data_IF_003021353267
#
_entry.id   IF_003021353267
#
_cell.length_a   1.000
_cell.length_b   1.000
_cell.length_c   1.000
_cell.angle_alpha   90.00
_cell.angle_beta   90.00
_cell.angle_gamma   90.00
#
_symmetry.space_group_name_H-M   'P 1'
#
loop_
_entity.id
_entity.type
_entity.pdbx_description
1 polymer ?
#
# COMPACT_ATOMS: atom_id res chain seq x y z
N UNK A 1 37.08 -33.56 42.32
CA UNK A 1 36.36 -33.75 40.59
C UNK A 1 36.21 -32.88 39.94
N UNK A 2 36.78 -32.29 39.19
CA UNK A 2 36.66 -31.32 38.25
C UNK A 2 35.55 -31.13 37.26
N UNK A 3 35.07 -32.44 36.57
CA UNK A 3 34.24 -32.89 35.69
C UNK A 3 33.03 -32.53 35.63
N UNK A 4 32.43 -32.16 37.14
CA UNK A 4 30.67 -32.07 36.67
C UNK A 4 30.76 -30.51 36.56
N UNK A 5 31.98 -29.42 37.04
CA UNK A 5 31.81 -28.16 36.54
C UNK A 5 31.17 -28.01 34.80
N UNK A 6 32.15 -28.82 34.35
CA UNK A 6 32.16 -28.60 32.61
C UNK A 6 30.70 -29.06 31.60
N UNK A 7 30.20 -29.95 32.23
CA UNK A 7 28.88 -30.02 31.56
C UNK A 7 27.95 -29.09 31.53
N UNK A 8 27.79 -28.10 33.30
CA UNK A 8 26.60 -27.74 33.29
C UNK A 8 26.67 -26.38 32.43
N UNK A 9 28.17 -25.95 32.02
CA UNK A 9 28.47 -24.59 31.53
C UNK A 9 28.04 -25.11 30.13
N UNK A 10 28.12 -26.64 29.50
CA UNK A 10 28.27 -27.13 28.30
C UNK A 10 26.55 -26.42 27.87
N UNK A 11 26.07 -27.03 28.73
CA UNK A 11 24.33 -27.43 29.16
C UNK A 11 23.94 -25.88 28.77
N UNK A 12 23.84 -25.16 29.79
CA UNK A 12 23.85 -23.70 29.32
C UNK A 12 23.99 -22.85 27.80
N UNK A 13 25.92 -22.84 27.53
CA UNK A 13 25.55 -22.33 26.31
C UNK A 13 25.12 -23.09 25.05
N UNK A 14 24.21 -24.86 25.11
CA UNK A 14 23.74 -25.22 24.32
C UNK A 14 22.12 -24.60 24.34
N UNK A 15 21.55 -24.02 25.37
CA UNK A 15 20.09 -23.67 25.72
C UNK A 15 19.97 -22.31 24.76
N UNK A 16 21.43 -21.41 25.08
CA UNK A 16 21.18 -20.36 24.25
C UNK A 16 21.48 -20.12 22.82
N UNK A 17 21.59 -21.19 21.85
CA UNK A 17 22.10 -21.25 20.90
C UNK A 17 20.66 -21.91 20.00
N UNK A 18 19.59 -22.26 21.03
CA UNK A 18 17.87 -22.48 20.75
C UNK A 18 16.95 -21.37 21.02
N UNK A 19 16.98 -20.35 21.12
CA UNK A 19 16.53 -19.23 21.22
C UNK A 19 16.65 -18.19 20.03
N UNK A 20 17.11 -18.87 18.73
CA UNK A 20 17.26 -17.78 17.80
C UNK A 20 16.01 -18.30 16.84
N UNK A 21 15.56 -18.86 16.52
CA UNK A 21 14.00 -18.54 15.55
C UNK A 21 12.84 -18.17 16.38
N UNK A 22 12.64 -16.78 16.32
CA UNK A 22 11.85 -15.72 16.06
C UNK A 22 10.62 -16.66 15.08
N UNK A 23 9.66 -17.19 15.76
CA UNK A 23 8.46 -17.88 14.65
C UNK A 23 8.05 -16.61 14.42
N UNK A 24 8.06 -16.97 12.75
CA UNK A 24 7.23 -16.50 12.06
C UNK A 24 6.29 -16.38 11.69
N UNK A 25 5.51 -15.75 12.68
CA UNK A 25 3.38 -16.18 13.07
C UNK A 25 3.18 -16.57 11.61
N UNK A 26 2.68 -17.02 10.60
CA UNK A 26 1.83 -17.59 9.86
C UNK A 26 1.36 -16.29 9.41
N UNK A 27 0.58 -15.44 10.15
CA UNK A 27 0.07 -14.06 9.70
C UNK A 27 0.72 -13.18 9.46
N UNK A 28 1.95 -12.66 9.74
CA UNK A 28 2.97 -11.94 8.77
C UNK A 28 3.20 -12.39 7.16
N UNK A 29 3.74 -13.44 7.08
CA UNK A 29 3.70 -14.26 6.11
C UNK A 29 2.44 -13.68 5.09
N UNK A 30 1.15 -13.79 5.07
CA UNK A 30 -0.24 -13.79 4.44
C UNK A 30 -0.05 -12.45 4.53
N UNK A 31 0.35 -11.15 5.14
CA UNK A 31 0.17 -9.91 5.37
C UNK A 31 1.32 -9.49 4.35
N UNK A 32 2.67 -10.19 3.60
CA UNK A 32 3.14 -9.90 2.78
C UNK A 32 2.75 -10.20 1.76
N UNK A 33 1.86 -11.81 1.32
CA UNK A 33 1.36 -12.02 0.04
C UNK A 33 0.24 -11.37 -0.13
N UNK A 34 -0.65 -10.54 0.80
CA UNK A 34 -1.70 -9.63 0.18
C UNK A 34 -1.49 -8.40 -0.60
N UNK A 35 -1.91 -8.80 -1.90
CA UNK A 35 -2.06 -7.98 -2.84
C UNK A 35 -2.22 -6.01 -2.35
N UNK A 36 -1.97 -5.45 -2.83
CA UNK A 36 -2.04 -3.96 -1.99
C UNK A 36 -3.09 -3.50 -1.83
N UNK A 37 -3.37 -3.87 -0.97
CA UNK A 37 -5.48 -2.85 -0.68
C UNK A 37 -5.25 -1.16 -1.05
N UNK A 38 -5.52 -0.72 -2.11
CA UNK A 38 -6.28 0.83 -2.28
C UNK A 38 -6.26 1.10 -0.88
N UNK A 39 -5.48 2.35 -0.50
CA UNK A 39 -5.66 3.09 0.71
C UNK A 39 -7.19 3.57 0.97
N UNK A 40 -8.14 3.68 1.71
CA UNK A 40 -9.34 4.56 1.59
C UNK A 40 -9.80 5.38 0.59
N UNK A 41 -8.44 6.86 1.00
CA UNK A 41 -8.56 7.75 -0.02
C UNK A 41 -8.27 7.39 -1.59
N UNK A 42 -7.64 6.14 -2.38
CA UNK A 42 -7.28 5.39 -3.52
C UNK A 42 -9.00 5.40 -3.74
N UNK A 43 -9.50 4.44 -2.73
CA UNK A 43 -10.91 3.58 -3.24
C UNK A 43 -12.06 4.73 -3.03
N UNK A 44 -11.98 6.13 -2.31
CA UNK A 44 -12.63 7.04 -2.82
C UNK A 44 -12.23 8.04 -3.72
N UNK A 45 -11.52 8.15 -4.20
CA UNK A 45 -10.73 8.95 -5.46
C UNK A 45 -11.86 8.06 -6.34
N UNK A 46 -11.68 6.70 -6.06
CA UNK A 46 -11.69 5.77 -7.69
C UNK A 46 -13.49 5.97 -7.87
N UNK A 47 -13.79 5.72 -6.74
CA UNK A 47 -15.74 5.76 -6.50
C UNK A 47 -16.25 6.84 -7.05
N UNK A 48 -15.54 8.06 -6.75
CA UNK A 48 -16.22 9.31 -7.81
C UNK A 48 -15.95 9.90 -9.15
N UNK A 49 -14.61 8.93 -9.16
CA UNK A 49 -14.09 8.96 -10.16
C UNK A 49 -15.07 8.13 -11.36
N UNK A 50 -15.31 7.39 -10.69
CA UNK A 50 -16.27 5.96 -11.60
C UNK A 50 -17.81 6.84 -11.79
N UNK A 51 -18.63 7.48 -10.50
CA UNK A 51 -19.38 7.95 -10.57
C UNK A 51 -19.75 9.23 -11.61
N UNK A 52 -18.62 10.73 -11.59
CA UNK A 52 -18.26 11.20 -12.75
C UNK A 52 -18.45 10.68 -13.88
N UNK A 53 -17.60 9.46 -14.40
CA UNK A 53 -17.56 8.94 -15.63
C UNK A 53 -19.13 8.03 -16.24
N UNK A 54 -20.12 7.55 -15.09
CA UNK A 54 -20.93 6.48 -15.29
C UNK A 54 -20.52 5.33 -16.08
N UNK A 55 -18.84 4.96 -15.72
CA UNK A 55 -18.32 3.61 -15.98
C UNK A 55 -17.62 3.27 -15.19
N UNK A 56 -16.90 2.37 -14.93
CA UNK A 56 -16.10 1.68 -14.49
C UNK A 56 -14.60 2.35 -15.02
N UNK A 57 -13.52 3.08 -14.28
CA UNK A 57 -12.36 3.77 -14.88
C UNK A 57 -11.41 2.56 -14.13
N UNK A 58 -10.48 1.79 -14.99
CA UNK A 58 -9.37 1.33 -14.35
C UNK A 58 -7.89 2.45 -13.74
N UNK A 59 -7.61 2.54 -12.83
CA UNK A 59 -6.58 3.20 -12.41
C UNK A 59 -5.04 3.16 -12.99
N UNK A 60 -4.20 3.68 -13.11
CA UNK A 60 -3.13 3.33 -14.22
C UNK A 60 -1.88 3.85 -12.61
N UNK A 61 -1.53 2.48 -12.42
CA UNK A 61 0.12 2.30 -11.53
C UNK A 61 1.55 2.55 -12.31
N UNK A 62 2.44 3.69 -11.58
CA UNK A 62 3.83 3.95 -12.27
C UNK A 62 3.97 2.46 -12.28
N UNK A 63 4.54 2.24 -13.59
CA UNK A 63 5.20 1.03 -14.01
C UNK A 63 7.10 1.15 -13.32
N UNK A 64 7.38 2.32 -12.98
CA UNK A 64 8.57 2.19 -12.32
C UNK A 64 9.06 3.73 -11.86
N UNK A 65 9.47 3.81 -10.69
CA UNK A 65 10.14 4.73 -10.05
C UNK A 65 9.54 4.55 -8.54
N UNK A 66 10.28 5.74 -7.40
CA UNK A 66 10.07 5.29 -6.24
C UNK A 66 8.06 6.13 -6.13
N UNK A 67 7.86 6.14 -6.68
CA UNK A 67 6.12 6.41 -6.39
C UNK A 67 5.54 5.48 -7.20
N UNK A 68 5.11 4.65 -6.45
CA UNK A 68 3.84 3.93 -6.40
C UNK A 68 2.56 4.23 -6.36
N UNK A 69 2.45 4.88 -5.97
CA UNK A 69 0.61 5.50 -6.08
C UNK A 69 0.01 6.08 -7.44
N UNK A 70 -1.34 5.62 -7.54
CA UNK A 70 -1.80 5.99 -8.46
C UNK A 70 -2.46 7.14 -8.67
N UNK A 71 -2.16 8.18 -7.39
CA UNK A 71 -2.63 8.97 -7.10
C UNK A 71 -1.68 10.20 -7.12
N UNK A 72 -1.62 11.21 -7.31
CA UNK A 72 -1.16 12.48 -6.84
C UNK A 72 -1.69 13.76 -6.62
N UNK A 73 -0.90 14.34 -5.04
CA UNK A 73 -1.80 15.38 -4.52
C UNK A 73 -1.18 16.22 -4.87
N UNK A 74 -2.02 17.42 -4.75
CA UNK A 74 -1.52 18.99 -4.62
C UNK A 74 -2.61 19.94 -4.51
N UNK A 75 -2.23 20.89 -4.35
CA UNK A 75 -2.92 22.52 -4.36
C UNK A 75 -2.50 23.32 -5.72
N UNK A 76 -3.33 22.57 -7.07
CA UNK A 76 -2.90 23.08 -7.92
C UNK A 76 -3.59 24.65 -8.51
N UNK A 77 -4.66 24.72 -7.81
CA UNK A 77 -5.22 26.08 -7.87
C UNK A 77 -5.28 27.15 -6.84
N UNK A 78 -4.37 26.90 -5.71
CA UNK A 78 -4.14 27.59 -4.74
C UNK A 78 -5.06 28.02 -4.00
N UNK A 79 -6.15 26.67 -3.49
CA UNK A 79 -7.20 27.78 -2.67
C UNK A 79 -6.79 27.34 -1.07
N UNK A 80 -5.45 26.57 -1.10
CA UNK A 80 -5.41 25.99 -0.31
C UNK A 80 -5.81 24.29 0.66
N UNK A 81 -6.35 23.98 -0.59
CA UNK A 81 -6.69 22.41 -0.75
C UNK A 81 -6.37 21.56 -1.30
N UNK A 82 -5.62 20.23 -1.05
CA UNK A 82 -5.12 19.36 -2.22
C UNK A 82 -5.88 19.01 -3.09
N UNK A 83 -6.15 18.77 -4.43
CA UNK A 83 -6.72 18.23 -5.46
C UNK A 83 -5.88 16.89 -5.50
N UNK A 84 -6.84 15.76 -6.25
CA UNK A 84 -6.63 14.61 -6.22
C UNK A 84 -6.32 14.72 -8.12
N UNK A 85 -4.90 14.53 -8.89
CA UNK A 85 -4.95 14.05 -10.05
C UNK A 85 -4.47 12.24 -10.04
N UNK A 86 -5.27 11.75 -11.32
CA UNK A 86 -5.29 9.97 -11.63
C UNK A 86 -5.12 9.85 -13.00
N UNK A 87 -4.64 9.01 -13.21
CA UNK A 87 -4.76 8.34 -14.59
C UNK A 87 -5.45 7.49 -14.99
N UNK A 88 -5.91 6.94 -16.07
CA UNK A 88 -6.95 5.89 -15.55
C UNK A 88 -7.02 5.81 -17.18
N UNK A 89 -7.79 4.63 -17.46
CA UNK A 89 -8.12 3.76 -18.46
C UNK A 89 -9.54 3.57 -17.91
N UNK A 90 -10.04 3.11 -19.88
CA UNK A 90 -11.24 2.55 -19.89
C UNK A 90 -11.58 1.46 -20.62
N UNK A 91 -11.90 0.74 -20.51
CA UNK A 91 -11.79 -0.70 -20.90
C UNK A 91 -12.54 -0.49 -22.38
N UNK A 92 -13.24 0.38 -22.76
CA UNK A 92 -13.94 0.68 -24.70
C UNK A 92 -12.94 1.61 -24.91
N UNK A 93 -11.75 1.77 -24.62
CA UNK A 93 -10.72 3.07 -25.07
C UNK A 93 -9.54 2.23 -25.00
N UNK A 94 -9.10 1.03 -25.24
CA UNK A 94 -7.98 0.10 -25.23
C UNK A 94 -6.71 1.16 -25.84
N UNK A 95 -6.34 1.68 -24.82
CA UNK A 95 -4.54 2.27 -25.44
C UNK A 95 -4.52 3.56 -24.69
N UNK A 96 -5.48 4.06 -24.71
CA UNK A 96 -5.89 5.42 -24.24
C UNK A 96 -5.74 5.93 -22.79
N UNK A 97 -4.58 6.73 -21.88
CA UNK A 97 -4.43 7.05 -20.93
C UNK A 97 -5.14 8.55 -21.01
N UNK A 98 -6.14 8.64 -19.84
CA UNK A 98 -6.66 9.96 -19.38
C UNK A 98 -6.16 10.12 -17.97
N UNK A 99 -6.05 11.24 -17.81
CA UNK A 99 -5.82 11.97 -16.93
C UNK A 99 -7.28 12.77 -16.14
N UNK A 100 -7.54 12.63 -15.07
CA UNK A 100 -8.79 13.22 -14.08
C UNK A 100 -7.84 14.05 -12.93
N UNK A 101 -8.28 15.33 -12.22
CA UNK A 101 -8.25 16.03 -11.59
C UNK A 101 -9.48 16.11 -10.95
N UNK A 102 -9.51 15.61 -9.52
CA UNK A 102 -10.64 15.73 -8.43
C UNK A 102 -10.74 16.90 -7.60
N UNK A 103 -11.70 17.32 -6.91
CA UNK A 103 -11.49 18.30 -6.29
C UNK A 103 -12.14 17.79 -4.57
N UNK A 104 -11.67 18.00 -3.60
CA UNK A 104 -12.22 17.66 -2.36
C UNK A 104 -13.09 18.40 -1.97
N UNK A 105 -14.40 17.70 -1.46
CA UNK A 105 -15.85 18.18 -0.78
C UNK A 105 -15.63 18.27 0.81
N UNK A 106 -16.51 18.97 1.24
CA UNK A 106 -16.46 19.30 2.62
C UNK A 106 -16.76 18.25 3.56
N UNK A 107 -17.59 17.25 3.04
CA UNK A 107 -17.68 16.24 3.50
C UNK A 107 -17.20 14.68 3.17
N UNK A 108 -15.81 15.38 3.18
CA UNK A 108 -14.12 14.40 3.10
C UNK A 108 -14.21 13.19 1.58
N UNK A 109 -15.17 14.10 0.76
CA UNK A 109 -15.12 13.27 -0.58
C UNK A 109 -14.95 13.80 -1.49
N UNK A 110 -14.96 13.02 -2.83
CA UNK A 110 -14.29 14.21 -4.27
C UNK A 110 -15.51 14.46 -5.00
N UNK A 111 -15.53 15.17 -6.06
CA UNK A 111 -16.11 15.54 -7.36
C UNK A 111 -15.24 16.15 -8.43
#
# INVERSE_FOLDING_TARGET
>A
MPYRRSCAACALAAALLLSGCSAVTGSDVESLLRAPQASGETSAVQKALNSALGVTATLKYPASGDFLSPLLFGDWDGDGQDEAAVLYTLDASAGNVYLAVLEPTEENGWR
#
